data_IF_355050186844
#
_entry.id   IF_355050186844
#
_cell.length_a   1.000
_cell.length_b   1.000
_cell.length_c   1.000
_cell.angle_alpha   90.00
_cell.angle_beta   90.00
_cell.angle_gamma   90.00
#
_symmetry.space_group_name_H-M   'P 1'
#
loop_
_entity.id
_entity.type
_entity.pdbx_description
1 polymer ?
#
# COMPACT_ATOMS: atom_id res chain seq x y z
N UNK A 1 -29.35 20.94 8.23
CA UNK A 1 -27.94 21.02 8.20
C UNK A 1 -27.15 20.04 7.15
N UNK A 2 -26.29 20.28 6.37
CA UNK A 2 -25.85 19.48 5.55
C UNK A 2 -24.91 18.92 5.77
N UNK A 3 -25.06 17.51 5.71
CA UNK A 3 -23.84 16.41 6.25
C UNK A 3 -23.17 16.83 4.84
N UNK A 4 -21.97 17.43 5.12
CA UNK A 4 -20.93 17.81 4.16
C UNK A 4 -20.33 16.65 3.65
N UNK A 5 -20.95 16.03 2.12
CA UNK A 5 -20.39 15.01 1.15
C UNK A 5 -18.95 14.75 1.28
N UNK A 6 -18.11 14.08 2.60
CA UNK A 6 -16.68 13.63 2.42
C UNK A 6 -16.41 13.29 1.22
N UNK A 7 -15.86 13.66 0.45
CA UNK A 7 -15.36 13.01 -0.67
C UNK A 7 -14.51 11.85 -0.90
N UNK A 8 -15.17 10.45 -0.99
CA UNK A 8 -14.53 9.31 -0.78
C UNK A 8 -14.27 8.97 -1.91
N UNK A 9 -12.60 9.73 -2.07
CA UNK A 9 -12.19 9.83 -3.94
C UNK A 9 -10.77 10.16 -3.60
N UNK A 10 -10.18 9.65 -2.56
CA UNK A 10 -8.98 9.14 -2.10
C UNK A 10 -8.58 7.45 -2.15
N UNK A 11 -7.81 7.34 -3.11
CA UNK A 11 -7.71 5.74 -3.49
C UNK A 11 -6.15 5.80 -2.35
N UNK A 12 -6.22 5.05 -1.23
CA UNK A 12 -5.10 5.26 -0.99
C UNK A 12 -4.51 3.77 -1.21
N UNK A 13 -3.30 3.65 -1.81
CA UNK A 13 -2.39 2.77 -3.08
C UNK A 13 -1.21 2.47 -1.34
N UNK A 14 -0.38 1.40 -1.54
CA UNK A 14 0.56 0.86 -1.20
C UNK A 14 1.40 0.57 -2.34
N UNK A 15 2.19 1.27 -2.23
CA UNK A 15 3.44 0.65 -3.54
C UNK A 15 4.37 -0.03 -2.70
N UNK A 16 5.11 -0.98 -3.74
CA UNK A 16 6.06 -2.16 -2.93
C UNK A 16 6.82 -2.43 -4.02
N UNK A 17 8.43 -2.54 -3.97
CA UNK A 17 9.45 -3.33 -4.90
C UNK A 17 10.08 -3.94 -3.75
N UNK A 18 10.26 -5.46 -4.49
CA UNK A 18 11.32 -6.78 -4.46
C UNK A 18 12.72 -6.36 -5.15
N UNK A 19 13.61 -5.89 -4.80
CA UNK A 19 14.81 -6.39 -5.40
C UNK A 19 15.97 -7.53 -4.74
N UNK A 20 16.32 -8.36 -5.89
CA UNK A 20 16.95 -9.40 -5.38
C UNK A 20 18.37 -8.58 -5.26
N UNK A 21 19.46 -8.90 -3.53
CA UNK A 21 20.54 -8.40 -3.61
C UNK A 21 21.41 -9.47 -3.71
N UNK A 22 22.63 -9.41 -3.03
CA UNK A 22 23.65 -10.96 -3.48
C UNK A 22 23.82 -11.15 -1.77
N UNK A 23 23.04 -12.48 -1.66
CA UNK A 23 22.93 -12.78 -0.47
C UNK A 23 21.33 -12.43 0.61
N UNK A 24 20.30 -11.57 -0.01
CA UNK A 24 19.42 -10.54 0.65
C UNK A 24 18.62 -10.21 -0.44
N UNK A 25 17.46 -10.04 0.24
CA UNK A 25 16.32 -9.65 -0.62
C UNK A 25 15.96 -8.08 0.09
N UNK A 26 15.35 -7.13 -0.62
CA UNK A 26 15.08 -5.91 -0.12
C UNK A 26 13.86 -5.79 -0.34
N UNK A 27 12.93 -5.43 0.70
CA UNK A 27 11.67 -5.02 0.55
C UNK A 27 11.58 -3.70 0.74
N UNK A 28 10.74 -2.67 -0.48
CA UNK A 28 10.67 -1.53 0.24
C UNK A 28 9.12 -1.36 -0.34
N UNK A 29 8.72 -0.07 0.97
CA UNK A 29 7.04 -0.29 0.50
C UNK A 29 7.31 1.43 1.14
N UNK A 30 5.83 1.92 0.22
CA UNK A 30 5.81 3.39 0.23
C UNK A 30 4.14 3.44 0.28
N UNK A 31 4.06 4.81 0.43
CA UNK A 31 2.35 5.50 0.33
C UNK A 31 2.49 7.02 -0.17
N UNK A 32 2.06 7.08 -1.59
CA UNK A 32 2.41 8.31 -1.69
C UNK A 32 1.35 9.80 -1.15
N UNK A 33 1.36 10.66 -1.16
CA UNK A 33 0.78 11.55 -0.18
C UNK A 33 -0.21 11.88 -1.46
N UNK A 34 -1.69 12.09 -1.34
CA UNK A 34 -3.03 12.38 -2.27
C UNK A 34 -2.69 14.01 -2.44
N UNK A 35 -1.66 14.39 -1.94
CA UNK A 35 -1.74 15.98 -2.78
C UNK A 35 -0.55 15.90 -3.71
N UNK A 36 -0.88 16.16 -5.27
CA UNK A 36 -1.45 16.98 -5.63
C UNK A 36 -1.67 16.79 -7.09
N UNK A 37 -2.67 17.16 -7.82
CA UNK A 37 -2.93 16.92 -9.03
C UNK A 37 -2.73 17.53 -9.81
N UNK A 38 -1.52 18.50 -9.60
CA UNK A 38 -0.79 19.86 -10.42
C UNK A 38 0.85 19.82 -9.70
N UNK A 39 1.35 19.06 -10.26
CA UNK A 39 3.20 19.71 -10.64
C UNK A 39 3.53 18.53 -11.15
N UNK A 40 3.94 17.70 -12.65
CA UNK A 40 5.13 16.92 -12.84
C UNK A 40 6.40 17.19 -12.64
N UNK A 41 7.10 17.99 -11.44
CA UNK A 41 8.44 18.28 -11.26
C UNK A 41 8.83 18.22 -9.86
N UNK A 42 7.91 17.58 -9.06
CA UNK A 42 8.32 17.35 -7.43
C UNK A 42 8.02 15.99 -7.28
N UNK A 43 9.04 15.11 -6.64
CA UNK A 43 8.96 14.37 -5.43
C UNK A 43 8.22 14.09 -4.80
N UNK A 44 6.65 13.27 -5.26
CA UNK A 44 5.77 12.93 -4.74
C UNK A 44 6.29 12.80 -3.38
N UNK A 45 5.86 13.58 -2.27
CA UNK A 45 6.15 13.80 -0.89
C UNK A 45 4.94 12.16 -0.60
N UNK A 46 5.91 10.81 0.13
CA UNK A 46 5.25 10.03 1.13
C UNK A 46 4.97 10.18 1.96
N UNK A 47 3.52 9.50 2.08
CA UNK A 47 3.07 9.57 3.85
C UNK A 47 3.83 8.65 4.14
N UNK A 48 3.93 7.50 4.16
CA UNK A 48 5.61 6.55 4.83
C UNK A 48 6.26 6.06 3.61
N UNK A 49 7.53 5.69 3.94
CA UNK A 49 8.46 4.41 3.68
C UNK A 49 9.20 3.61 4.66
N UNK A 50 9.12 2.74 4.17
CA UNK A 50 9.81 1.33 4.87
C UNK A 50 10.85 0.88 4.24
N UNK A 51 12.31 0.23 4.41
CA UNK A 51 12.83 -0.33 3.62
C UNK A 51 12.79 -1.90 4.92
N UNK A 52 13.07 -3.09 4.37
CA UNK A 52 13.18 -4.01 4.92
C UNK A 52 14.09 -4.93 3.95
N UNK A 53 14.81 -5.64 4.94
CA UNK A 53 15.94 -6.51 4.20
C UNK A 53 15.45 -7.95 4.96
N UNK A 54 15.58 -8.77 4.44
CA UNK A 54 15.50 -10.29 4.32
C UNK A 54 16.49 -11.20 3.80
N UNK A 55 16.35 -12.47 4.16
CA UNK A 55 17.63 -13.63 3.98
C UNK A 55 17.15 -14.67 2.32
N UNK A 56 15.32 -14.51 2.16
CA UNK A 56 14.68 -15.12 1.27
C UNK A 56 14.12 -14.15 0.40
N UNK A 57 13.17 -14.55 -0.57
CA UNK A 57 12.12 -14.19 -1.34
C UNK A 57 11.06 -14.31 -0.50
N UNK A 58 10.93 -15.81 -0.30
CA UNK A 58 9.40 -16.50 0.94
C UNK A 58 9.39 -15.55 1.93
N UNK A 59 10.56 -15.20 2.65
CA UNK A 59 10.44 -14.14 3.95
C UNK A 59 9.86 -12.76 3.35
N UNK A 60 10.37 -12.28 2.40
CA UNK A 60 9.98 -10.64 2.07
C UNK A 60 8.35 -10.71 1.35
N UNK A 61 8.01 -11.65 0.82
CA UNK A 61 6.82 -12.20 0.01
C UNK A 61 5.88 -12.01 1.37
N UNK A 62 5.94 -12.97 2.18
CA UNK A 62 5.00 -13.68 3.54
C UNK A 62 5.00 -11.78 4.34
N UNK A 63 5.89 -10.92 4.46
CA UNK A 63 6.11 -9.64 5.27
C UNK A 63 5.26 -8.94 3.82
N UNK A 64 5.39 -8.75 3.28
CA UNK A 64 4.45 -8.00 2.01
C UNK A 64 2.82 -7.90 2.57
N UNK A 65 3.23 -9.51 1.90
CA UNK A 65 1.48 -9.69 1.92
C UNK A 65 0.74 -8.97 3.39
N UNK A 66 1.45 -10.12 4.79
CA UNK A 66 1.10 -9.61 6.02
C UNK A 66 0.79 -7.65 6.03
N UNK A 67 1.50 -6.76 5.58
CA UNK A 67 1.44 -5.61 5.32
C UNK A 67 0.26 -4.95 4.70
N UNK A 68 0.14 -5.43 3.22
CA UNK A 68 -0.80 -5.41 2.17
C UNK A 68 -2.40 -5.79 3.06
N UNK A 69 -2.10 -7.29 3.53
CA UNK A 69 -3.83 -7.29 4.63
C UNK A 69 -4.10 -6.44 5.49
N UNK A 70 -2.72 -6.17 6.55
CA UNK A 70 -3.00 -5.50 7.75
C UNK A 70 -3.90 -3.82 7.57
N UNK A 71 -2.88 -3.82 6.21
CA UNK A 71 -3.68 -1.95 5.69
C UNK A 71 -5.28 -2.23 5.11
N UNK A 72 -5.77 -3.52 4.90
CA UNK A 72 -6.64 -3.46 4.37
C UNK A 72 -7.09 -3.92 2.97
N UNK A 73 -5.72 -4.88 2.16
CA UNK A 73 -6.30 -4.89 0.79
C UNK A 73 -6.58 -6.22 0.68
N UNK A 74 -7.46 -6.69 -0.05
CA UNK A 74 -8.22 -8.13 -0.64
C UNK A 74 -7.44 -8.21 -1.68
N UNK A 75 -7.73 -9.73 -1.45
CA UNK A 75 -7.14 -10.83 -2.60
C UNK A 75 -5.76 -10.75 -2.78
N UNK A 76 -5.08 -10.68 -2.14
CA UNK A 76 -3.60 -10.22 -2.01
C UNK A 76 -2.73 -12.04 -2.15
N UNK A 77 -1.74 -12.04 -3.37
CA UNK A 77 -1.97 -13.57 -3.49
C UNK A 77 -0.66 -14.04 -2.24
N UNK A 78 -0.69 -15.36 -2.34
CA UNK A 78 0.58 -16.30 -0.60
C UNK A 78 1.88 -16.02 -1.12
N UNK A 79 1.78 -16.14 -2.74
CA UNK A 79 3.65 -15.71 -3.37
C UNK A 79 3.59 -14.89 -4.72
N UNK A 80 4.91 -15.16 -5.09
CA UNK A 80 4.77 -15.01 -7.01
C UNK A 80 4.53 -13.48 -7.09
N UNK A 81 4.98 -12.14 -6.01
CA UNK A 81 4.81 -11.08 -6.38
C UNK A 81 5.46 -10.63 -7.42
N UNK A 82 5.09 -9.81 -8.64
CA UNK A 82 5.58 -9.31 -8.95
C UNK A 82 6.94 -8.08 -8.63
N UNK A 83 8.14 -8.00 -9.02
CA UNK A 83 9.08 -7.09 -8.49
C UNK A 83 8.99 -5.88 -8.34
N UNK A 84 7.70 -5.25 -8.75
CA UNK A 84 7.23 -3.84 -8.43
C UNK A 84 5.60 -3.96 -8.69
N UNK A 85 5.16 -3.15 -7.90
CA UNK A 85 3.76 -3.17 -7.83
C UNK A 85 2.78 -2.06 -6.95
N UNK A 86 1.81 -1.82 -7.37
CA UNK A 86 1.15 -0.80 -7.23
C UNK A 86 -0.32 -1.35 -6.50
N UNK A 87 -0.47 -1.48 -5.29
CA UNK A 87 -2.06 -2.15 -4.52
C UNK A 87 -2.77 -1.33 -3.78
N UNK A 88 -4.23 -0.62 -4.77
CA UNK A 88 -5.01 0.01 -4.26
C UNK A 88 -5.94 -0.67 -2.59
N UNK A 89 -5.98 -0.15 -1.72
CA UNK A 89 -6.34 -0.09 -0.79
C UNK A 89 -7.86 0.77 -0.70
N UNK A 90 -8.85 -0.58 -0.43
CA UNK A 90 -10.17 0.05 -0.71
C UNK A 90 -10.36 0.48 0.79
N UNK A 91 -11.56 1.40 0.83
CA UNK A 91 -11.85 1.73 2.02
C UNK A 91 -12.40 0.75 2.31
N UNK A 92 -12.29 0.00 3.69
CA UNK A 92 -13.63 -0.54 4.63
C UNK A 92 -14.93 -0.32 4.62
N UNK A 93 -15.43 -0.92 4.65
CA UNK A 93 -17.30 -0.24 4.99
C UNK A 93 -16.90 0.18 6.14
N UNK A 94 -16.82 1.35 6.24
CA UNK A 94 -16.91 1.96 7.60
C UNK A 94 -18.62 1.66 8.25
N UNK A 95 -18.33 0.78 9.46
CA UNK A 95 -19.86 0.74 10.12
C UNK A 95 -20.89 1.76 9.51
N UNK A 96 -21.77 0.70 8.75
CA UNK A 96 -23.06 0.42 8.47
C UNK A 96 -24.08 0.64 9.95
N UNK A 97 -23.93 1.80 10.40
CA UNK A 97 -24.67 1.56 11.98
C UNK A 97 -26.16 1.07 11.49
N UNK A 98 -26.31 0.70 11.41
CA UNK A 98 -27.62 -0.63 10.97
C UNK A 98 -28.20 -0.59 12.31
N UNK A 99 -28.54 0.47 12.75
CA UNK A 99 -29.62 0.44 14.03
C UNK A 99 -30.69 0.65 13.55
N UNK A 100 -31.69 -0.41 13.92
CA UNK A 100 -33.28 -0.48 13.20
C UNK A 100 -34.01 0.70 13.66
#
# INVERSE_FOLDING_TARGET
MSVASYATNHDHAICYRLELLPGQVKLRLWEPSAMTTEQAEQPLPYLYVANFTFNTMAEAEASLREHLLNNGAFDVPDSNFPHEGEIAILPYPTWNDGSP
#
